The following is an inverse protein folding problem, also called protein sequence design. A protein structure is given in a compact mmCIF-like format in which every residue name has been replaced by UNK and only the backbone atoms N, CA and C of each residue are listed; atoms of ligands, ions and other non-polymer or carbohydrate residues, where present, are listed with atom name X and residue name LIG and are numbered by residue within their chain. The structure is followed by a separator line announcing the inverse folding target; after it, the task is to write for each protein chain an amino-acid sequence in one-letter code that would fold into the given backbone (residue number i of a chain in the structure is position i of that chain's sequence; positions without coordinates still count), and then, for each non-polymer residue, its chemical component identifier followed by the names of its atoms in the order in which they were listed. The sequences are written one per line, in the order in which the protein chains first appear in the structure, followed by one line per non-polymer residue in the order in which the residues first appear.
data_IF_243819185957
#
_entry.id   IF_243819185957
#
_cell.length_a   1.000
_cell.length_b   1.000
_cell.length_c   1.000
_cell.angle_alpha   90.00
_cell.angle_beta   90.00
_cell.angle_gamma   90.00
#
_symmetry.space_group_name_H-M   'P 1'
#
loop_
_entity.id
_entity.type
_entity.pdbx_description
1 polymer ?
#
# COMPACT_ATOMS: atom_id res chain seq x y z
N UNK A 1 16.44 13.39 7.38
CA UNK A 1 15.39 12.79 6.38
C UNK A 1 14.23 13.24 7.08
N UNK A 2 13.34 13.49 6.03
CA UNK A 2 11.88 14.10 6.70
C UNK A 2 11.37 12.52 6.58
N UNK A 3 11.03 11.96 7.88
CA UNK A 3 10.17 10.76 7.34
C UNK A 3 8.53 11.53 7.72
N UNK A 4 7.43 10.15 6.92
CA UNK A 4 6.86 10.58 6.54
C UNK A 4 5.42 10.40 7.84
N UNK A 5 4.67 11.11 8.73
CA UNK A 5 3.65 10.71 9.79
C UNK A 5 3.41 9.44 9.53
N UNK A 6 2.50 9.10 8.79
CA UNK A 6 2.10 7.64 8.44
C UNK A 6 2.18 6.99 7.03
N UNK A 7 2.66 5.70 6.85
CA UNK A 7 2.77 5.11 5.91
C UNK A 7 1.49 3.57 5.95
N UNK A 8 1.10 3.17 5.08
CA UNK A 8 0.16 2.40 4.77
C UNK A 8 0.51 0.99 3.91
N UNK A 9 0.35 -0.40 4.51
CA UNK A 9 0.71 -1.28 3.34
C UNK A 9 -0.66 -2.19 3.10
N UNK A 10 -0.33 -2.14 2.20
CA UNK A 10 -1.83 -3.46 1.58
C UNK A 10 -1.17 -4.50 0.93
N UNK A 11 -1.37 -5.98 0.93
CA UNK A 11 -0.69 -7.19 -0.07
C UNK A 11 -1.99 -8.32 -0.34
N UNK A 12 -2.05 -8.07 -1.82
CA UNK A 12 -3.49 -9.49 -1.86
C UNK A 12 -2.27 -11.16 -2.02
N UNK A 13 -0.98 -10.74 -1.73
CA UNK A 13 -0.04 -11.82 -1.44
C UNK A 13 0.64 -11.64 -0.23
N UNK A 14 0.15 -12.56 0.96
CA UNK A 14 0.63 -12.42 2.15
C UNK A 14 2.31 -12.16 2.07
N UNK A 15 3.08 -13.26 1.21
CA UNK A 15 4.11 -12.87 0.99
C UNK A 15 5.17 -12.05 0.97
N UNK A 16 4.37 -10.59 0.21
CA UNK A 16 4.50 -9.42 -0.03
C UNK A 16 4.92 -8.40 1.04
N UNK A 17 4.23 -8.44 1.95
CA UNK A 17 4.20 -7.78 3.13
C UNK A 17 5.42 -7.57 3.62
N UNK A 18 6.25 -9.03 3.39
CA UNK A 18 7.73 -8.00 4.50
C UNK A 18 8.65 -7.17 3.70
N UNK A 19 8.17 -7.51 2.00
CA UNK A 19 9.17 -6.13 1.68
C UNK A 19 8.60 -4.83 1.56
N UNK A 20 6.93 -4.89 1.67
CA UNK A 20 6.29 -3.52 2.16
C UNK A 20 6.69 -2.65 2.79
N UNK A 21 6.56 -3.39 4.00
CA UNK A 21 6.82 -3.67 5.76
C UNK A 21 8.51 -2.84 5.57
N UNK A 22 9.13 -3.33 5.00
CA UNK A 22 10.87 -2.82 4.89
C UNK A 22 10.94 -1.25 4.36
N UNK A 23 10.34 -1.45 3.67
CA UNK A 23 10.17 0.07 2.63
C UNK A 23 9.23 0.89 3.51
N UNK A 24 8.21 0.87 4.02
CA UNK A 24 7.18 1.23 5.42
C UNK A 24 8.39 2.29 6.24
N UNK A 25 8.52 1.37 6.97
CA UNK A 25 9.57 1.17 7.46
C UNK A 25 10.85 2.37 7.90
N UNK A 26 10.83 2.57 6.63
CA UNK A 26 12.25 3.32 5.89
C UNK A 26 11.86 4.95 5.86
N UNK A 27 10.22 5.16 5.20
CA UNK A 27 9.86 6.34 5.04
C UNK A 27 9.11 6.58 6.13
N UNK A 28 8.48 5.93 6.76
CA UNK A 28 7.24 6.16 7.70
C UNK A 28 8.10 6.16 9.34
N UNK A 29 7.07 7.15 10.16
CA UNK A 29 7.21 7.61 11.99
C UNK A 29 6.46 6.23 11.94
N UNK A 30 5.28 5.81 11.13
CA UNK A 30 4.17 4.39 12.16
C UNK A 30 3.56 4.43 10.64
N UNK A 31 3.65 2.75 10.84
CA UNK A 31 3.06 1.99 9.84
C UNK A 31 1.88 1.05 10.08
N UNK A 32 1.34 1.23 8.95
CA UNK A 32 -0.05 0.64 9.60
C UNK A 32 -0.79 -0.35 8.18
N UNK A 33 -1.30 -1.25 8.65
CA UNK A 33 -1.47 -2.45 7.87
C UNK A 33 -3.06 -2.79 7.40
N UNK A 34 -3.19 -2.93 6.12
CA UNK A 34 -4.94 -3.22 6.03
C UNK A 34 -4.49 -4.45 5.40
N UNK A 35 -4.84 -5.92 5.72
CA UNK A 35 -5.42 -7.15 5.68
C UNK A 35 -6.69 -8.06 5.55
N UNK A 36 -6.35 -9.14 4.35
CA UNK A 36 -7.66 -9.83 4.04
C UNK A 36 -8.38 -10.69 5.44
N UNK A 37 -7.49 -11.00 5.98
CA UNK A 37 -8.21 -12.02 7.23
C UNK A 37 -7.78 -12.14 8.34
N UNK A 38 -7.74 -12.87 9.44
CA UNK A 38 -7.24 -12.40 10.74
C UNK A 38 -6.04 -13.08 10.69
N UNK A 39 -5.87 -14.45 9.94
CA UNK A 39 -4.90 -15.18 9.88
C UNK A 39 -3.57 -14.27 8.76
N UNK A 40 -3.77 -13.32 8.05
CA UNK A 40 -2.80 -12.69 7.50
C UNK A 40 -2.47 -11.27 8.67
N UNK A 41 -3.05 -11.26 9.90
CA UNK A 41 -3.17 -9.93 10.58
C UNK A 41 -2.07 -10.78 11.56
N UNK A 42 -1.86 -11.93 11.83
CA UNK A 42 -1.24 -12.55 12.55
C UNK A 42 0.13 -13.03 12.32
N UNK A 43 0.07 -12.83 10.96
CA UNK A 43 1.07 -13.18 10.24
C UNK A 43 2.13 -11.77 9.87
N UNK A 44 1.62 -10.75 9.86
CA UNK A 44 2.30 -9.05 10.17
C UNK A 44 2.48 -8.66 11.30
N UNK A 45 2.02 -9.66 12.30
CA UNK A 45 1.81 -8.61 13.71
C UNK A 45 3.77 -8.55 13.86
N UNK A 46 4.39 -9.34 13.73
CA UNK A 46 6.27 -9.57 13.95
C UNK A 46 6.80 -8.07 13.07
N UNK A 47 6.09 -7.95 12.11
CA UNK A 47 6.60 -6.96 11.71
C UNK A 47 5.97 -5.43 12.37
N UNK A 48 5.44 -5.08 13.29
CA UNK A 48 5.23 -4.15 14.18
C UNK A 48 4.42 -3.05 13.57
N UNK A 49 3.21 -3.49 12.77
CA UNK A 49 2.47 -2.11 12.74
C UNK A 49 1.90 -1.55 13.86
N UNK A 50 1.82 -0.24 13.94
CA UNK A 50 0.75 0.72 14.71
C UNK A 50 -0.44 -0.49 15.03
N UNK A 51 -1.10 -0.49 13.86
CA UNK A 51 -2.50 -1.09 14.10
C UNK A 51 -2.62 -2.01 12.47
N UNK A 52 -3.52 -3.08 12.94
CA UNK A 52 -3.90 -3.59 11.59
C UNK A 52 -5.45 -3.75 11.41
N UNK A 53 -5.46 -3.31 10.35
CA UNK A 53 -6.83 -3.29 9.65
C UNK A 53 -7.44 -4.26 8.57
N UNK A 54 -8.40 -5.17 9.57
CA UNK A 54 -8.95 -6.84 8.94
C UNK A 54 -10.29 -6.23 8.07
N UNK A 55 -10.28 -6.68 6.78
CA UNK A 55 -11.24 -6.35 6.03
C UNK A 55 -12.33 -7.51 6.36
N UNK A 56 -13.67 -7.34 6.62
CA UNK A 56 -14.97 -8.40 6.38
C UNK A 56 -14.47 -8.95 5.24
N UNK A 57 -14.43 -10.19 4.84
CA UNK A 57 -14.55 -11.17 3.99
C UNK A 57 -16.35 -11.10 4.32
N UNK A 58 -17.17 -10.95 3.18
CA UNK A 58 -18.55 -11.01 3.34
C UNK A 58 -18.96 -12.20 2.55
N UNK A 59 -18.14 -12.76 1.15
CA UNK A 59 -19.01 -13.46 0.01
C UNK A 59 -17.41 -14.08 -0.39
N UNK A 60 -18.06 -15.74 -0.69
CA UNK A 60 -16.74 -16.24 -1.10
C UNK A 60 -16.29 -16.12 -2.56
N UNK A 61 -17.30 -14.85 -3.29
CA UNK A 61 -16.76 -14.56 -4.37
C UNK A 61 -16.24 -13.05 -4.62
N UNK A 62 -15.94 -13.01 -3.09
CA UNK A 62 -15.15 -11.40 -3.03
C UNK A 62 -13.94 -11.43 -3.68
N UNK A 63 -13.26 -10.74 -4.59
CA UNK A 63 -11.56 -10.28 -4.90
C UNK A 63 -11.46 -9.43 -4.47
N UNK A 64 -9.79 -8.80 -4.46
CA UNK A 64 -9.40 -7.79 -3.81
C UNK A 64 -9.34 -6.47 -4.55
N UNK A 65 -9.80 -6.41 -5.49
CA UNK A 65 -10.41 -5.48 -6.23
C UNK A 65 -12.17 -4.38 -5.67
N UNK A 66 -12.49 -5.97 -5.34
CA UNK A 66 -13.84 -5.37 -4.85
C UNK A 66 -13.68 -4.50 -2.93
N UNK A 67 -12.39 -4.29 -2.41
CA UNK A 67 -12.30 -3.92 -1.49
C UNK A 67 -11.90 -2.27 -1.83
N UNK A 68 -11.95 -1.35 -2.96
CA UNK A 68 -11.72 -0.42 -3.48
C UNK A 68 -12.07 0.21 -2.47
N UNK A 69 -14.17 0.55 -2.24
CA UNK A 69 -14.80 1.35 -1.86
C UNK A 69 -14.27 1.54 -0.41
N UNK A 70 -14.26 0.05 0.62
CA UNK A 70 -14.11 0.24 2.02
C UNK A 70 -12.67 0.59 2.28
N UNK A 71 -11.82 0.50 1.89
CA UNK A 71 -10.24 1.11 1.47
C UNK A 71 -10.24 2.19 1.35
N UNK A 72 -11.02 2.99 0.08
CA UNK A 72 -10.46 4.06 0.46
C UNK A 72 -11.88 5.09 1.63
N UNK A 73 -12.64 4.66 1.85
CA UNK A 73 -13.17 5.18 3.33
C UNK A 73 -12.92 5.41 4.05
N UNK A 74 -11.75 4.14 4.06
CA UNK A 74 -11.29 4.01 5.52
C UNK A 74 -10.15 5.27 5.31
N UNK A 75 -9.29 5.35 3.91
CA UNK A 75 -7.79 6.13 4.17
C UNK A 75 -8.63 7.65 3.97
N UNK A 76 -9.91 7.90 3.81
CA UNK A 76 -10.42 9.46 3.54
C UNK A 76 -10.64 9.84 5.11
N UNK A 77 -10.88 8.97 6.08
CA UNK A 77 -10.88 8.92 7.40
C UNK A 77 -9.45 9.29 8.15
N UNK A 78 -8.67 8.37 7.39
CA UNK A 78 -7.00 8.63 8.20
C UNK A 78 -6.18 9.04 7.40
N UNK A 79 -6.29 9.89 6.59
CA UNK A 79 -5.79 10.93 5.34
C UNK A 79 -3.92 10.13 5.55
N UNK A 80 -3.70 9.13 4.91
CA UNK A 80 -2.65 8.32 5.15
C UNK A 80 -1.47 9.55 4.24
N UNK A 81 -0.54 9.40 4.74
CA UNK A 81 0.80 10.02 3.58
C UNK A 81 1.25 9.77 2.36
N UNK A 82 1.06 8.29 2.26
CA UNK A 82 1.60 6.85 1.53
C UNK A 82 0.66 5.84 1.57
N UNK A 83 0.41 4.84 1.04
CA UNK A 83 -0.44 3.85 0.99
C UNK A 83 1.04 2.57 -0.29
N UNK A 84 1.47 1.80 0.13
CA UNK A 84 2.17 0.75 -0.59
C UNK A 84 1.11 -0.51 -1.01
N UNK A 85 1.07 -0.77 -2.30
CA UNK A 85 0.70 -2.00 -2.46
C UNK A 85 1.91 -3.34 -3.53
N UNK A 86 1.74 -4.39 -2.83
CA UNK A 86 1.99 -5.01 -4.10
C UNK A 86 1.83 -4.83 -4.97
N UNK A 87 3.12 -4.79 -6.26
CA UNK A 87 2.48 -4.53 -7.75
C UNK A 87 2.65 -6.14 -8.39
N UNK A 88 1.08 -6.66 -8.24
CA UNK A 88 0.40 -8.08 -8.54
C UNK A 88 -0.58 -7.01 -9.43
N UNK A 89 -1.32 -8.13 -10.54
CA UNK A 89 -2.19 -7.87 -11.39
C UNK A 89 -3.29 -7.31 -10.39
N UNK A 90 -3.95 -7.93 -9.85
CA UNK A 90 -4.96 -7.66 -8.65
C UNK A 90 -4.90 -6.19 -7.61
N UNK A 91 -3.25 -6.21 -7.23
CA UNK A 91 -2.57 -4.98 -6.48
C UNK A 91 -2.77 -3.74 -7.32
N UNK A 92 -2.14 -3.72 -8.93
CA UNK A 92 -2.59 -2.56 -9.87
C UNK A 92 -3.70 -2.39 -10.06
N UNK A 93 -4.68 -3.33 -10.07
CA UNK A 93 -6.06 -3.11 -10.55
C UNK A 93 -6.90 -2.50 -9.27
N UNK A 94 -6.93 -2.81 -8.21
CA UNK A 94 -6.90 -2.21 -6.85
C UNK A 94 -6.72 -0.59 -6.61
N UNK A 95 -4.98 -0.47 -6.98
CA UNK A 95 -4.32 0.82 -6.72
C UNK A 95 -4.82 1.54 -8.06
N UNK A 96 -5.14 1.73 -8.98
CA UNK A 96 -6.11 2.25 -10.35
C UNK A 96 -7.04 2.55 -9.29
N UNK A 97 -8.24 1.63 -8.77
CA UNK A 97 -9.21 2.30 -8.38
C UNK A 97 -8.93 2.99 -7.30
N UNK A 98 -8.34 2.99 -6.36
CA UNK A 98 -8.36 3.88 -5.60
C UNK A 98 -8.04 4.90 -5.66
N UNK A 99 -6.46 4.97 -6.58
CA UNK A 99 -6.16 6.77 -7.20
C UNK A 99 -7.55 7.60 -7.11
N UNK A 100 -8.10 6.64 -8.36
CA UNK A 100 -9.52 7.46 -8.49
C UNK A 100 -10.68 7.71 -7.37
N UNK A 101 -10.78 6.80 -6.87
CA UNK A 101 -11.77 7.60 -5.19
C UNK A 101 -11.01 8.35 -4.19
N UNK A 102 -9.82 8.23 -4.00
CA UNK A 102 -8.64 9.16 -3.28
C UNK A 102 -7.96 10.45 -3.97
N UNK A 103 -8.45 10.39 -5.36
CA UNK A 103 -7.67 11.86 -5.92
C UNK A 103 -6.43 11.58 -5.26
N UNK A 104 -5.87 10.68 -5.66
CA UNK A 104 -4.32 10.68 -4.77
C UNK A 104 -3.70 10.37 -6.52
N UNK A 105 -2.53 10.77 -6.36
CA UNK A 105 -1.32 10.38 -7.46
C UNK A 105 -1.12 9.01 -7.66
N UNK A 106 -0.89 8.28 -8.31
CA UNK A 106 -0.45 6.76 -8.71
C UNK A 106 1.16 6.57 -9.26
N UNK A 107 2.04 6.02 -8.86
CA UNK A 107 2.98 5.49 -9.96
C UNK A 107 2.90 3.69 -9.30
N UNK A 108 2.89 3.10 -10.57
CA UNK A 108 2.63 1.50 -10.39
C UNK A 108 4.56 1.14 -10.76
N UNK A 109 4.57 -0.30 -10.55
CA UNK A 109 5.89 -1.01 -10.69
C UNK A 109 7.23 0.49 -9.96
N UNK A 110 6.98 0.62 -8.83
CA UNK A 110 8.03 1.49 -8.37
C UNK A 110 8.99 0.95 -8.72
N UNK A 111 10.14 1.07 -8.61
CA UNK A 111 11.64 0.62 -8.60
C UNK A 111 12.19 0.82 -7.25
N UNK A 112 12.10 2.71 -7.17
CA UNK A 112 12.63 3.53 -6.33
C UNK A 112 11.94 4.36 -5.40
N UNK A 113 12.06 4.32 -4.33
CA UNK A 113 10.89 5.58 -3.28
C UNK A 113 12.16 5.90 -2.85
N UNK A 114 11.86 7.55 -2.88
CA UNK A 114 12.51 8.40 -1.39
C UNK A 114 11.50 9.80 -1.08
N UNK A 115 12.13 10.08 -0.24
CA UNK A 115 11.62 11.84 0.50
C UNK A 115 12.70 12.74 0.10
N UNK A 116 12.70 13.49 -0.61
CA UNK A 116 13.33 14.41 -0.74
C UNK A 116 12.24 16.16 -0.52
N UNK A 117 13.08 16.72 0.28
CA UNK A 117 12.20 17.78 0.62
C UNK A 117 10.92 17.72 1.44
N UNK A 118 10.26 16.52 2.03
CA UNK A 118 9.09 15.98 2.35
C UNK A 118 8.31 15.96 1.10
N UNK A 119 8.65 15.33 0.06
CA UNK A 119 8.07 14.98 -1.18
C UNK A 119 8.35 13.64 -1.38
N UNK A 120 7.25 12.94 -1.88
CA UNK A 120 7.65 11.68 -2.17
C UNK A 120 8.36 11.63 -3.65
N UNK A 121 9.03 11.41 -3.99
CA UNK A 121 10.04 10.44 -5.56
C UNK A 121 9.37 9.19 -5.58
N UNK A 122 8.93 8.65 -6.83
CA UNK A 122 9.07 7.38 -7.05
C UNK A 122 9.56 7.18 -8.38
N UNK A 123 10.26 6.04 -8.92
CA UNK A 123 11.00 5.93 -9.86
C UNK A 123 10.54 4.91 -10.37
N UNK A 124 9.76 5.12 -11.88
CA UNK A 124 9.10 4.03 -12.18
C UNK A 124 9.98 3.49 -13.78
N UNK A 125 10.37 2.07 -14.33
CA UNK A 125 10.89 1.78 -15.72
C UNK A 125 9.98 1.85 -16.75
N UNK A 126 10.17 2.76 -17.70
CA UNK A 126 9.46 3.17 -18.80
C UNK A 126 10.46 2.37 -20.36
N UNK A 127 9.18 1.64 -20.78
CA UNK A 127 9.73 1.49 -22.64
C UNK A 127 10.37 -0.21 -21.91
N UNK A 128 10.11 -0.83 -21.39
CA UNK A 128 10.02 -2.06 -20.92
C UNK A 128 11.94 -2.13 -19.89
N UNK A 129 12.27 -1.24 -19.68
CA UNK A 129 13.40 -0.64 -18.94
C UNK A 129 14.23 -0.52 -19.39
N UNK A 130 13.90 0.38 -20.84
CA UNK A 130 14.93 1.40 -21.42
C UNK A 130 15.22 2.73 -20.75
N UNK A 131 14.35 3.30 -20.08
CA UNK A 131 14.17 4.80 -19.20
C UNK A 131 13.94 4.42 -18.03
N UNK A 132 14.00 5.29 -17.11
CA UNK A 132 13.52 5.70 -16.21
C UNK A 132 13.15 7.58 -16.03
N UNK A 133 11.68 6.95 -14.92
CA UNK A 133 10.67 8.45 -15.02
C UNK A 133 10.20 8.78 -13.92
#
# INVERSE_FOLDING_TARGET
MSQLNSVWVFSDNPERYAELFGGAQQWGQQVYAIVQNTDQAQAVMPYGPKCIYVLAQNDALQRTENYAECIAALLKDKHPAMLLLAATKRGKALAARLSVQLNAALVNDATAVDIVDGHICAEHWMYGGLAFA
#
